data_IF_538618872117
#
_entry.id   IF_538618872117
#
_cell.length_a   1.000
_cell.length_b   1.000
_cell.length_c   1.000
_cell.angle_alpha   90.00
_cell.angle_beta   90.00
_cell.angle_gamma   90.00
#
_symmetry.space_group_name_H-M   'P 1'
#
loop_
_entity.id
_entity.type
_entity.pdbx_description
1 polymer ?
#
# COMPACT_ATOMS: atom_id res chain seq x y z
N UNK A 1 -25.54 -8.79 25.15
CA UNK A 1 -23.96 -8.49 25.20
C UNK A 1 -23.01 -7.58 25.34
N UNK A 2 -22.62 -7.37 26.56
CA UNK A 2 -21.65 -6.31 26.69
C UNK A 2 -20.05 -6.50 26.38
N UNK A 3 -19.50 -6.03 25.22
CA UNK A 3 -18.38 -6.14 24.71
C UNK A 3 -16.91 -5.30 25.03
N UNK A 4 -16.87 -6.51 26.42
CA UNK A 4 -16.05 -5.82 27.50
C UNK A 4 -14.63 -6.28 26.96
N UNK A 5 -14.18 -7.20 26.07
CA UNK A 5 -12.82 -7.60 25.47
C UNK A 5 -12.11 -6.43 25.22
N UNK A 6 -12.54 -5.25 24.89
CA UNK A 6 -11.58 -4.36 24.16
C UNK A 6 -11.26 -3.46 25.49
N UNK A 7 -12.26 -3.27 26.81
CA UNK A 7 -11.90 -2.28 28.29
C UNK A 7 -11.90 -1.07 27.57
N UNK A 8 -10.90 -0.28 28.03
CA UNK A 8 -10.73 1.42 27.96
C UNK A 8 -10.38 1.32 26.45
N UNK A 9 -9.96 0.89 25.70
CA UNK A 9 -9.34 0.93 24.33
C UNK A 9 -10.68 0.67 23.52
N UNK A 10 -12.19 0.58 23.56
CA UNK A 10 -12.91 0.42 22.87
C UNK A 10 -13.18 1.62 22.09
N UNK A 11 -13.25 2.89 22.11
CA UNK A 11 -13.14 3.77 21.10
C UNK A 11 -12.04 3.73 20.15
N UNK A 12 -10.93 3.66 20.35
CA UNK A 12 -9.60 3.86 19.87
C UNK A 12 -10.08 2.85 18.49
N UNK A 13 -10.13 0.99 19.41
CA UNK A 13 -10.66 0.14 17.88
C UNK A 13 -11.41 0.34 17.23
N UNK A 14 -12.67 1.18 17.66
CA UNK A 14 -13.95 1.48 16.77
C UNK A 14 -13.45 2.42 15.71
N UNK A 15 -12.57 3.51 15.95
CA UNK A 15 -12.45 5.00 15.07
C UNK A 15 -11.16 4.00 13.88
N UNK A 16 -10.56 2.77 14.46
CA UNK A 16 -9.39 2.13 13.43
C UNK A 16 -10.27 1.15 12.34
N UNK A 17 -11.23 0.81 13.19
CA UNK A 17 -12.23 -0.10 12.14
C UNK A 17 -13.08 1.03 11.29
N UNK A 18 -13.54 2.15 11.74
CA UNK A 18 -14.01 3.09 10.66
C UNK A 18 -12.80 3.32 9.82
N UNK A 19 -11.88 3.79 10.17
CA UNK A 19 -10.87 4.26 8.95
C UNK A 19 -10.81 2.95 7.94
N UNK A 20 -10.48 1.71 8.55
CA UNK A 20 -9.89 0.66 7.82
C UNK A 20 -10.80 0.62 6.76
N UNK A 21 -12.49 0.50 7.11
CA UNK A 21 -13.49 0.13 6.11
C UNK A 21 -14.31 1.12 5.04
N UNK A 22 -13.74 2.37 5.81
CA UNK A 22 -13.75 3.77 4.69
C UNK A 22 -12.74 3.72 3.69
N UNK A 23 -11.18 3.50 4.13
CA UNK A 23 -10.46 3.42 3.08
C UNK A 23 -10.62 1.89 2.33
N UNK A 24 -10.59 0.65 2.81
CA UNK A 24 -10.98 -0.39 1.92
C UNK A 24 -12.11 0.17 0.61
N UNK A 25 -13.11 0.44 1.52
CA UNK A 25 -14.37 1.24 -0.30
C UNK A 25 -13.37 2.28 -1.06
N UNK A 26 -12.85 3.18 -0.81
CA UNK A 26 -12.29 3.83 -2.05
C UNK A 26 -10.50 3.61 -2.10
N UNK A 27 -10.21 2.79 -1.69
CA UNK A 27 -8.78 2.24 -1.89
C UNK A 27 -8.26 2.07 -3.69
N UNK A 28 -9.12 1.52 -4.14
CA UNK A 28 -9.55 1.20 -5.44
C UNK A 28 -10.28 2.21 -6.47
N UNK A 29 -10.75 3.01 -6.27
CA UNK A 29 -11.66 3.97 -6.72
C UNK A 29 -10.53 4.60 -7.88
N UNK A 30 -10.83 4.63 -8.77
CA UNK A 30 -10.06 6.16 -9.81
C UNK A 30 -10.50 7.24 -9.60
N UNK A 31 -9.63 8.41 -9.10
CA UNK A 31 -9.72 9.73 -9.20
C UNK A 31 -8.82 10.83 -9.40
N UNK A 32 -9.04 11.71 -10.18
CA UNK A 32 -7.81 12.62 -10.86
C UNK A 32 -7.39 13.22 -9.50
N UNK A 33 -7.57 13.51 -8.52
CA UNK A 33 -7.08 13.90 -7.54
C UNK A 33 -5.93 15.57 -7.65
N UNK A 34 -7.02 16.26 -8.54
CA UNK A 34 -6.04 17.63 -8.95
C UNK A 34 -5.42 17.41 -10.11
N UNK A 35 -5.09 16.20 -10.83
CA UNK A 35 -4.50 15.82 -11.68
C UNK A 35 -5.61 15.80 -13.29
N UNK A 36 -4.45 15.90 -14.10
CA UNK A 36 -4.96 15.58 -15.60
C UNK A 36 -5.48 13.73 -15.77
N UNK A 37 -5.06 13.28 -15.10
CA UNK A 37 -5.35 11.36 -15.04
C UNK A 37 -5.62 10.61 -13.87
N UNK A 38 -6.62 10.01 -14.35
CA UNK A 38 -7.22 9.07 -13.02
C UNK A 38 -6.23 8.14 -12.54
N UNK A 39 -6.23 8.05 -10.98
CA UNK A 39 -5.72 6.54 -10.31
C UNK A 39 -6.34 6.48 -9.12
N UNK A 40 -6.12 5.46 -8.60
CA UNK A 40 -6.57 5.07 -7.20
C UNK A 40 -5.03 4.82 -6.14
N UNK A 41 -5.75 5.42 -4.90
CA UNK A 41 -4.86 5.28 -3.76
C UNK A 41 -3.66 4.20 -3.82
N UNK A 42 -4.06 2.96 -4.05
CA UNK A 42 -2.87 1.90 -4.39
C UNK A 42 -2.05 2.21 -5.76
N UNK A 43 -2.06 3.15 -6.36
CA UNK A 43 -1.32 3.12 -7.39
C UNK A 43 -0.91 4.45 -7.67
N UNK A 44 -0.86 5.39 -6.73
CA UNK A 44 -0.39 6.66 -5.96
C UNK A 44 0.58 6.68 -5.10
N UNK A 45 0.35 5.55 -3.86
CA UNK A 45 1.13 5.03 -3.40
C UNK A 45 2.26 4.49 -3.83
N UNK A 46 2.21 3.21 -4.27
CA UNK A 46 3.02 2.85 -5.06
C UNK A 46 4.14 3.28 -5.73
N UNK A 47 3.63 4.97 -6.74
CA UNK A 47 4.71 6.08 -7.47
C UNK A 47 5.26 6.16 -6.00
N UNK A 48 4.91 6.88 -5.07
CA UNK A 48 5.08 7.50 -3.35
C UNK A 48 6.25 6.72 -3.27
N UNK A 49 6.41 5.43 -3.02
CA UNK A 49 7.17 4.50 -2.40
C UNK A 49 8.46 4.13 -3.18
N UNK A 50 7.88 4.56 -4.97
CA UNK A 50 9.33 4.30 -5.73
C UNK A 50 9.87 5.23 -5.68
N UNK A 51 9.46 6.88 -5.57
CA UNK A 51 10.22 7.96 -5.16
C UNK A 51 10.97 8.02 -3.98
N UNK A 52 10.43 7.60 -2.96
CA UNK A 52 11.48 7.85 -1.77
C UNK A 52 12.39 6.98 -2.07
N UNK A 53 12.08 5.69 -2.82
CA UNK A 53 13.15 4.58 -2.95
C UNK A 53 14.25 5.29 -4.12
N UNK A 54 14.17 6.23 -4.74
CA UNK A 54 14.86 6.61 -6.00
C UNK A 54 16.17 6.49 -5.95
N UNK A 55 16.59 6.90 -4.46
CA UNK A 55 18.08 7.23 -4.10
C UNK A 55 18.57 5.66 -3.25
N UNK A 56 17.65 4.97 -3.50
CA UNK A 56 17.94 3.93 -2.54
C UNK A 56 17.94 2.30 -3.55
N UNK A 57 18.93 1.16 -3.38
CA UNK A 57 19.20 0.12 -3.62
C UNK A 57 17.53 -0.94 -3.49
N UNK A 58 16.36 -0.29 -3.40
CA UNK A 58 15.25 -1.24 -2.40
C UNK A 58 14.61 -1.68 -3.50
N UNK A 59 14.31 -3.00 -3.78
CA UNK A 59 13.65 -3.95 -4.30
C UNK A 59 11.91 -3.69 -4.18
N UNK A 60 11.21 -4.07 -5.94
CA UNK A 60 9.69 -4.33 -5.56
C UNK A 60 9.26 -5.03 -4.80
N UNK A 61 10.17 -5.91 -4.25
CA UNK A 61 9.26 -7.01 -3.17
C UNK A 61 9.31 -6.40 -1.51
N UNK A 62 10.33 -5.07 -1.44
CA UNK A 62 10.82 -4.24 -0.13
C UNK A 62 9.72 -3.54 -0.06
N UNK A 63 9.60 -2.89 -0.84
CA UNK A 63 8.98 -1.55 -1.11
C UNK A 63 7.07 -2.63 -0.72
N UNK A 64 6.80 -3.16 -1.61
CA UNK A 64 5.68 -4.27 -1.51
C UNK A 64 5.31 -4.15 0.01
N UNK A 65 6.37 -4.63 0.31
CA UNK A 65 6.00 -5.37 2.19
C UNK A 65 5.91 -4.24 3.00
N UNK A 66 6.83 -2.83 2.83
CA UNK A 66 6.78 -1.97 3.45
C UNK A 66 5.18 -0.95 3.14
N UNK A 67 4.63 -1.38 2.12
CA UNK A 67 3.23 -0.97 1.67
C UNK A 67 2.21 -1.47 2.52
N UNK A 68 2.58 -3.06 2.61
CA UNK A 68 1.65 -3.75 3.15
C UNK A 68 0.52 -4.32 2.37
N UNK A 69 1.52 -4.74 0.83
CA UNK A 69 0.56 -5.14 -0.66
C UNK A 69 1.03 -6.25 -0.84
N UNK A 70 0.41 -7.00 -1.62
CA UNK A 70 1.48 -8.09 -2.03
C UNK A 70 2.55 -7.78 -3.30
N UNK A 71 3.05 -8.51 -3.67
CA UNK A 71 4.09 -8.70 -5.13
C UNK A 71 3.14 -8.29 -5.94
N UNK A 72 2.01 -9.11 -6.05
CA UNK A 72 1.10 -9.19 -7.68
C UNK A 72 0.72 -7.69 -7.35
N UNK A 73 -0.04 -7.77 -6.13
CA UNK A 73 -0.41 -5.66 -6.27
C UNK A 73 0.28 -4.96 -6.62
N UNK A 74 1.28 -4.48 -6.64
CA UNK A 74 2.69 -4.05 -6.46
C UNK A 74 3.01 -3.70 -7.88
N UNK A 75 3.32 -5.31 -8.40
CA UNK A 75 3.69 -5.07 -9.78
C UNK A 75 2.72 -4.40 -10.77
N UNK A 76 1.27 -4.93 -10.59
CA UNK A 76 -0.04 -4.63 -11.56
C UNK A 76 0.10 -3.20 -11.43
N UNK A 77 0.30 -2.56 -10.38
CA UNK A 77 0.37 -1.14 -10.18
C UNK A 77 1.51 -0.06 -11.06
N UNK A 78 2.85 -0.50 -11.00
CA UNK A 78 3.44 -0.45 -11.73
C UNK A 78 3.59 -0.66 -12.91
N UNK A 79 3.06 -1.67 -13.52
CA UNK A 79 2.53 -1.95 -14.93
C UNK A 79 1.91 -0.78 -15.45
N UNK A 80 0.79 -0.49 -14.37
CA UNK A 80 -0.50 0.49 -14.84
C UNK A 80 0.11 1.90 -14.89
N UNK A 81 0.86 1.90 -14.12
CA UNK A 81 2.04 3.40 -14.06
C UNK A 81 2.39 3.60 -15.08
N UNK A 82 3.36 2.67 -15.41
CA UNK A 82 4.69 2.60 -16.88
C UNK A 82 3.77 2.77 -18.03
N UNK A 83 2.33 2.16 -17.95
CA UNK A 83 1.67 1.94 -19.14
C UNK A 83 1.16 3.68 -19.27
N UNK A 84 0.85 4.32 -18.13
CA UNK A 84 0.61 6.05 -18.15
C UNK A 84 1.62 6.88 -18.81
N UNK A 85 2.88 6.45 -18.39
CA UNK A 85 4.22 7.23 -18.38
C UNK A 85 4.77 8.27 -17.41
N UNK A 86 4.44 7.29 -15.87
CA UNK A 86 4.59 7.86 -14.71
C UNK A 86 6.31 7.08 -14.18
N UNK A 87 6.25 6.16 -14.44
CA UNK A 87 7.23 4.86 -14.34
C UNK A 87 8.42 4.51 -15.20
N UNK A 88 9.27 4.35 -15.42
CA UNK A 88 10.57 3.87 -16.21
C UNK A 88 10.92 2.35 -15.44
N UNK A 89 11.36 1.87 -16.40
CA UNK A 89 11.69 0.15 -16.27
C UNK A 89 13.60 0.15 -16.70
N UNK A 90 14.27 -0.47 -15.47
CA UNK A 90 15.45 -0.48 -15.63
C UNK A 90 16.00 -2.08 -15.54
N UNK A 91 17.12 -2.22 -16.03
CA UNK A 91 18.10 -3.15 -15.69
C UNK A 91 19.20 -2.72 -15.39
N UNK A 92 19.93 -3.56 -14.74
CA UNK A 92 21.32 -3.29 -14.31
C UNK A 92 22.02 -4.11 -14.96
N UNK A 93 23.31 -3.40 -15.95
CA UNK A 93 24.76 -3.73 -16.99
C UNK A 93 24.53 -5.08 -16.08
N UNK A 94 24.61 -6.36 -16.90
CA UNK A 94 25.02 -7.63 -15.96
C UNK A 94 23.64 -8.30 -15.16
N UNK A 95 22.69 -7.65 -14.85
CA UNK A 95 22.07 -8.24 -14.51
C UNK A 95 20.43 -7.92 -14.66
N UNK A 96 19.95 -9.09 -16.04
CA UNK A 96 18.75 -8.96 -16.36
C UNK A 96 17.75 -9.43 -15.74
N UNK A 97 17.76 -10.32 -14.53
CA UNK A 97 16.89 -10.80 -14.06
C UNK A 97 16.22 -9.80 -13.09
N UNK A 98 16.88 -8.67 -12.56
CA UNK A 98 16.18 -7.56 -11.48
C UNK A 98 15.66 -6.73 -12.19
N UNK A 99 14.52 -6.24 -12.09
CA UNK A 99 13.70 -5.52 -12.60
C UNK A 99 13.94 -3.61 -11.75
N UNK A 100 14.10 -2.39 -12.23
CA UNK A 100 14.47 -1.54 -11.15
C UNK A 100 13.06 -0.56 -11.63
N UNK A 101 12.40 0.31 -10.63
CA UNK A 101 11.72 1.17 -11.51
C UNK A 101 11.95 2.33 -10.55
N UNK A 102 11.66 3.21 -11.79
CA UNK A 102 12.29 4.69 -11.32
C UNK A 102 10.97 5.59 -11.59
N UNK A 103 10.72 6.60 -10.77
CA UNK A 103 9.98 7.71 -11.60
C UNK A 103 10.28 8.31 -12.97
N UNK A 104 9.08 8.82 -13.85
CA UNK A 104 9.57 9.69 -14.99
C UNK A 104 9.35 11.00 -14.61
N UNK A 105 9.91 11.80 -15.22
CA UNK A 105 9.66 13.24 -14.94
C UNK A 105 8.25 13.77 -14.90
N UNK A 106 7.19 13.04 -15.64
CA UNK A 106 5.41 13.34 -15.71
C UNK A 106 5.30 12.78 -14.30
N UNK A 107 5.87 11.65 -13.93
CA UNK A 107 5.93 10.70 -12.52
C UNK A 107 5.65 11.72 -11.76
N UNK A 108 6.84 12.33 -10.95
CA UNK A 108 7.42 13.49 -10.63
C UNK A 108 6.37 14.77 -10.32
N UNK A 109 5.78 15.15 -11.65
CA UNK A 109 5.25 16.03 -11.42
C UNK A 109 3.68 16.19 -11.11
N UNK A 110 3.13 14.54 -11.24
CA UNK A 110 2.14 14.39 -11.46
C UNK A 110 1.72 13.87 -9.68
N UNK A 111 2.50 13.59 -9.13
CA UNK A 111 2.87 13.49 -7.59
C UNK A 111 2.77 14.76 -6.87
N UNK A 112 3.92 15.65 -7.66
CA UNK A 112 3.57 17.01 -6.61
C UNK A 112 2.03 17.17 -6.53
N UNK A 113 1.32 17.78 -7.71
CA UNK A 113 -0.05 18.35 -8.24
C UNK A 113 -0.83 17.24 -7.40
N UNK A 114 -0.80 15.62 -6.99
CA UNK A 114 -1.67 14.94 -6.13
C UNK A 114 -0.92 15.22 -4.60
N UNK A 115 0.30 15.52 -4.15
CA UNK A 115 0.34 15.74 -2.93
C UNK A 115 -0.09 17.44 -2.32
N UNK A 116 -0.08 18.16 -3.45
CA UNK A 116 -0.55 19.79 -3.20
C UNK A 116 -2.19 19.46 -2.75
N UNK A 117 -3.01 18.81 -3.89
CA UNK A 117 -4.59 17.92 -3.32
C UNK A 117 -4.76 17.67 -2.80
N UNK A 118 -4.32 16.75 -2.00
CA UNK A 118 -4.57 16.24 -0.91
C UNK A 118 -4.22 16.84 0.41
N UNK A 119 -2.73 17.64 0.61
CA UNK A 119 -3.07 18.43 1.50
C UNK A 119 -4.14 19.47 1.78
N UNK A 120 -4.47 20.18 0.85
CA UNK A 120 -5.29 21.19 1.17
C UNK A 120 -6.63 20.47 1.15
N UNK A 121 -7.13 19.08 0.80
CA UNK A 121 -8.02 18.25 1.13
C UNK A 121 -8.11 18.27 2.31
N UNK A 122 -7.35 17.34 2.60
CA UNK A 122 -7.11 16.52 4.52
C UNK A 122 -6.02 16.78 5.01
N UNK A 123 -4.87 16.42 4.37
CA UNK A 123 -3.61 16.69 5.66
C UNK A 123 -3.53 17.94 6.29
N UNK A 124 -3.52 18.92 5.83
CA UNK A 124 -2.82 19.85 6.76
C UNK A 124 -3.49 20.15 7.90
N UNK A 125 -5.04 20.03 8.07
CA UNK A 125 -5.98 19.48 9.31
C UNK A 125 -5.37 18.47 10.17
N UNK A 126 -5.04 17.25 9.69
CA UNK A 126 -4.33 16.04 10.24
C UNK A 126 -2.95 16.26 10.91
N UNK A 127 -2.30 17.27 10.31
CA UNK A 127 -1.02 17.50 10.87
C UNK A 127 -0.85 18.78 12.09
N UNK A 128 -2.06 19.14 11.84
CA UNK A 128 -1.89 19.93 12.98
C UNK A 128 -2.19 19.53 14.71
N UNK A 129 -3.28 18.52 14.25
CA UNK A 129 -3.43 17.37 15.80
C UNK A 129 -2.24 16.82 15.59
N UNK A 130 -1.41 16.34 14.55
CA UNK A 130 -0.54 15.42 14.82
C UNK A 130 0.55 15.69 14.77
N UNK A 131 1.37 17.16 15.08
CA UNK A 131 1.95 17.96 15.74
C UNK A 131 2.14 18.56 17.48
N UNK A 132 0.64 18.00 17.79
CA UNK A 132 0.32 18.24 19.00
C UNK A 132 0.30 17.17 20.16
N UNK A 133 0.69 15.81 19.51
CA UNK A 133 0.82 14.42 19.79
C UNK A 133 2.60 14.69 20.44
N UNK A 134 2.95 14.27 21.70
CA UNK A 134 4.69 13.95 21.85
C UNK A 134 5.17 12.97 21.30
N UNK A 135 6.44 12.61 20.66
CA UNK A 135 7.24 11.96 20.27
C UNK A 135 6.85 10.68 20.76
N UNK A 136 6.81 10.89 22.22
CA UNK A 136 6.96 8.98 22.45
C UNK A 136 5.30 8.12 22.23
N UNK A 137 4.28 9.18 22.32
CA UNK A 137 2.62 8.60 21.56
C UNK A 137 2.85 9.11 20.48
N UNK A 138 3.63 9.51 19.57
CA UNK A 138 3.64 9.27 18.06
C UNK A 138 4.18 7.49 17.84
N UNK A 139 5.65 7.65 18.58
CA UNK A 139 5.86 6.14 18.68
C UNK A 139 5.19 4.83 18.87
N UNK A 140 4.26 5.55 19.89
CA UNK A 140 3.15 4.29 20.75
C UNK A 140 2.51 4.26 19.43
N UNK A 141 1.88 5.25 18.70
CA UNK A 141 0.77 5.27 18.03
C UNK A 141 1.31 4.24 16.57
N UNK A 142 2.39 4.77 16.25
CA UNK A 142 2.98 3.86 14.99
C UNK A 142 2.94 2.59 15.05
N UNK A 143 3.63 2.02 16.19
CA UNK A 143 3.64 0.81 16.44
C UNK A 143 2.46 0.23 16.34
N UNK A 144 1.35 0.62 17.21
CA UNK A 144 -0.02 0.25 17.52
C UNK A 144 -0.50 -0.07 15.49
N UNK A 145 -0.03 1.03 14.60
CA UNK A 145 -0.89 0.84 13.53
C UNK A 145 0.40 -0.21 12.56
N UNK A 146 1.61 -0.64 12.97
CA UNK A 146 2.50 -1.70 13.00
C UNK A 146 1.84 -3.02 12.98
N UNK A 147 1.21 -2.97 14.41
CA UNK A 147 0.77 -4.13 14.82
C UNK A 147 -0.53 -4.53 13.98
N UNK A 148 -1.27 -3.52 14.17
CA UNK A 148 -2.71 -4.41 13.25
C UNK A 148 -2.36 -4.39 11.59
N UNK A 149 -1.16 -3.46 11.40
CA UNK A 149 -1.13 -3.91 9.44
C UNK A 149 -0.18 -5.36 9.55
N UNK A 150 0.41 -5.72 10.52
CA UNK A 150 1.11 -7.51 10.50
C UNK A 150 0.23 -8.52 10.63
N UNK A 151 -0.95 -8.56 11.40
CA UNK A 151 -1.77 -8.90 11.91
C UNK A 151 -2.77 -9.13 10.54
N UNK A 152 -2.73 -7.64 9.64
CA UNK A 152 -3.95 -8.24 8.37
C UNK A 152 -2.45 -8.74 7.22
N UNK A 153 -1.54 -8.37 7.38
CA UNK A 153 -1.07 -9.09 5.75
C UNK A 153 -0.42 -10.77 6.21
N UNK A 154 -0.28 -11.09 7.47
CA UNK A 154 -0.03 -12.37 7.80
C UNK A 154 -1.30 -13.49 7.56
N UNK A 155 -2.55 -12.62 8.01
CA UNK A 155 -4.11 -13.37 7.78
C UNK A 155 -4.21 -13.22 5.62
N UNK A 156 -3.66 -12.57 5.48
CA UNK A 156 -3.51 -12.46 3.84
C UNK A 156 -2.78 -13.72 3.16
N UNK A 157 -1.46 -13.79 3.81
CA UNK A 157 -0.64 -15.11 3.35
C UNK A 157 -0.92 -15.98 3.39
N UNK A 158 -1.78 -16.59 5.25
CA UNK A 158 -2.17 -17.75 5.23
C UNK A 158 -3.19 -18.37 4.54
N UNK A 159 -4.10 -17.25 3.89
CA UNK A 159 -5.45 -17.46 3.13
C UNK A 159 -4.94 -18.06 1.62
N UNK A 160 -4.05 -17.75 0.75
CA UNK A 160 -3.50 -17.61 -0.33
C UNK A 160 -2.56 -18.98 -0.18
N UNK A 161 -1.81 -18.96 0.91
CA UNK A 161 -1.35 -20.77 1.24
C UNK A 161 -2.28 -22.00 1.15
N UNK A 162 -3.76 -21.69 1.92
CA UNK A 162 -4.62 -22.53 1.67
C UNK A 162 -5.25 -22.73 0.40
N UNK A 163 -5.31 -22.08 -0.72
CA UNK A 163 -5.73 -21.87 -1.93
C UNK A 163 -5.06 -22.25 -2.77
N UNK A 164 -4.37 -23.35 -2.82
CA UNK A 164 -3.33 -24.43 -3.44
C UNK A 164 -4.16 -25.13 -3.55
N UNK A 165 -4.04 -25.51 -5.74
CA UNK A 165 -5.10 -26.02 -5.96
C UNK A 165 -4.17 -27.24 -5.94
N UNK A 166 -4.44 -28.35 -6.16
CA UNK A 166 -3.89 -30.15 -6.11
C UNK A 166 -4.48 -30.41 -6.75
N UNK A 167 -3.28 -31.20 -8.13
CA UNK A 167 -3.64 -32.03 -8.81
C UNK A 167 -4.73 -33.01 -8.54
N UNK A 168 -5.69 -33.57 -8.97
CA UNK A 168 -6.04 -34.67 -8.92
C UNK A 168 -5.31 -35.89 -9.83
N UNK A 169 -4.42 -36.74 -9.30
CA UNK A 169 -4.10 -37.88 -9.78
C UNK A 169 -4.87 -38.23 -10.36
N UNK A 170 -5.33 -38.61 -11.57
CA UNK A 170 -5.89 -39.59 -12.71
C UNK A 170 -5.44 -41.17 -12.51
N UNK A 171 -5.85 -41.23 -11.15
CA UNK A 171 -5.34 -43.13 -10.87
C UNK A 171 -6.45 -43.59 -10.37
N UNK A 172 -7.44 -44.06 -10.87
CA UNK A 172 -8.25 -45.82 -9.98
C UNK A 172 -9.35 -45.73 -11.01
N UNK A 173 -9.83 -46.80 -11.49
CA UNK A 173 -10.76 -46.97 -12.27
C UNK A 173 -10.82 -47.61 -13.35
N UNK A 174 -9.48 -48.35 -14.42
CA UNK A 174 -10.40 -49.09 -15.03
C UNK A 174 -10.28 -50.75 -14.79
N UNK A 175 -10.78 -50.99 -14.12
CA UNK A 175 -11.09 -52.90 -14.06
C UNK A 175 -12.32 -52.91 -15.11
#
# INVERSE_FOLDING_TARGET
MKLDWMGDHRELIEKIIKYGNAYSNTYKLQRSYGTDMMFSASQIQTLEYILEAEDKEEKMSEMAARLGVSRSTFSKNVKNLTEKGLLEKFHLSGNRKDIYVKPSEKGREVYVKYTEFVRELCFDEIFKYADQISEADKQNFVRIMDLFADVLVWYGEKEQEARKLIRIDSDSGSD
#
